data_IF_472986558265
#
_entry.id   IF_472986558265
#
_cell.length_a   1.000
_cell.length_b   1.000
_cell.length_c   1.000
_cell.angle_alpha   90.00
_cell.angle_beta   90.00
_cell.angle_gamma   90.00
#
_symmetry.space_group_name_H-M   'P 1'
#
loop_
_entity.id
_entity.type
_entity.pdbx_description
1 polymer ?
#
# COMPACT_ATOMS: atom_id res chain seq x y z
N UNK A 1 4.99 -9.70 -22.55
CA UNK A 1 5.14 -9.47 -21.18
C UNK A 1 6.03 -9.67 -20.52
N UNK A 2 6.79 -8.03 -19.93
CA UNK A 2 8.40 -7.97 -19.11
C UNK A 2 8.22 -8.72 -17.94
N UNK A 3 9.05 -9.33 -17.62
CA UNK A 3 9.74 -10.10 -17.03
C UNK A 3 10.85 -9.44 -15.73
N UNK A 4 10.68 -9.09 -15.10
CA UNK A 4 11.88 -8.88 -14.12
C UNK A 4 12.68 -9.60 -12.98
N UNK A 5 13.35 -10.04 -13.22
CA UNK A 5 14.29 -11.66 -12.21
C UNK A 5 15.31 -11.17 -11.61
N UNK A 6 15.38 -11.10 -10.47
CA UNK A 6 17.00 -10.95 -9.80
C UNK A 6 17.82 -12.47 -10.18
N UNK A 7 17.02 -13.01 -10.23
CA UNK A 7 18.25 -14.86 -9.79
C UNK A 7 19.02 -15.13 -11.80
N UNK A 8 20.19 -15.11 -11.68
CA UNK A 8 20.71 -15.85 -12.94
C UNK A 8 20.07 -16.69 -13.18
N UNK A 9 19.79 -18.22 -12.33
CA UNK A 9 19.65 -19.52 -12.07
C UNK A 9 18.26 -19.61 -13.10
N UNK A 10 17.15 -18.67 -12.26
CA UNK A 10 16.05 -19.19 -13.01
C UNK A 10 15.90 -18.75 -14.21
N UNK A 11 16.53 -17.41 -14.74
CA UNK A 11 16.53 -17.05 -16.50
C UNK A 11 17.46 -18.20 -17.21
N UNK A 12 18.35 -19.10 -16.51
CA UNK A 12 18.93 -20.10 -17.29
C UNK A 12 17.87 -21.42 -17.29
N UNK A 13 17.35 -21.49 -17.00
CA UNK A 13 16.20 -22.39 -16.57
C UNK A 13 15.11 -21.82 -17.79
N UNK A 14 14.37 -20.67 -17.83
CA UNK A 14 13.33 -20.48 -18.73
C UNK A 14 14.53 -20.31 -19.97
N UNK A 15 15.61 -19.96 -20.51
CA UNK A 15 16.51 -20.21 -21.74
C UNK A 15 16.43 -21.18 -22.28
N UNK A 16 16.11 -22.40 -21.56
CA UNK A 16 16.52 -24.39 -22.06
C UNK A 16 14.64 -24.58 -22.47
N UNK A 17 13.82 -23.76 -22.47
CA UNK A 17 12.30 -24.20 -22.68
C UNK A 17 11.96 -22.83 -23.50
N UNK A 18 12.83 -22.06 -23.54
CA UNK A 18 11.53 -20.53 -24.47
C UNK A 18 13.04 -19.95 -25.06
N UNK A 19 12.90 -19.53 -26.55
CA UNK A 19 13.92 -18.25 -26.91
C UNK A 19 13.44 -17.03 -25.74
N UNK A 20 14.36 -16.17 -25.59
CA UNK A 20 14.88 -15.14 -24.69
C UNK A 20 15.35 -13.98 -25.50
N UNK A 21 14.70 -12.92 -25.78
CA UNK A 21 15.10 -11.93 -25.76
C UNK A 21 15.76 -10.88 -24.53
N UNK A 22 17.24 -10.08 -24.57
CA UNK A 22 17.56 -9.49 -23.50
C UNK A 22 18.38 -8.35 -23.80
N UNK A 23 17.89 -6.90 -22.68
CA UNK A 23 18.72 -5.74 -23.22
C UNK A 23 18.89 -5.31 -21.67
N UNK A 24 19.92 -4.74 -21.90
CA UNK A 24 20.84 -3.84 -20.70
C UNK A 24 19.94 -2.98 -20.49
N UNK A 25 19.88 -1.94 -19.52
CA UNK A 25 19.04 -1.15 -18.97
C UNK A 25 19.76 -0.41 -17.68
N UNK A 26 19.05 0.80 -17.47
CA UNK A 26 19.56 1.57 -16.44
C UNK A 26 18.60 1.58 -15.66
N UNK A 27 18.84 1.32 -14.19
CA UNK A 27 17.82 1.56 -13.43
C UNK A 27 17.97 2.34 -12.12
N UNK A 28 17.31 3.67 -11.99
CA UNK A 28 17.30 4.56 -10.67
C UNK A 28 18.56 5.61 -11.42
N UNK A 29 18.91 5.94 -12.39
CA UNK A 29 20.70 6.27 -13.04
C UNK A 29 21.45 5.79 -12.66
N UNK A 30 21.59 4.51 -12.02
CA UNK A 30 23.04 4.05 -11.47
C UNK A 30 23.39 2.85 -11.64
N UNK A 31 22.39 2.36 -11.73
CA UNK A 31 21.99 0.45 -11.32
C UNK A 31 21.99 0.14 -12.79
N UNK A 32 22.73 -0.86 -13.12
CA UNK A 32 22.90 -1.68 -14.18
C UNK A 32 22.01 -2.93 -13.72
N UNK A 33 21.28 -2.95 -14.70
CA UNK A 33 20.45 -4.68 -15.20
C UNK A 33 20.13 -4.87 -16.23
N UNK A 34 19.37 -6.36 -16.20
CA UNK A 34 19.01 -6.74 -17.69
C UNK A 34 17.62 -6.95 -17.88
N UNK A 35 16.68 -6.41 -18.89
CA UNK A 35 15.09 -7.03 -19.13
C UNK A 35 15.14 -8.46 -20.05
N UNK A 36 14.74 -8.92 -19.80
CA UNK A 36 14.11 -10.46 -20.44
C UNK A 36 12.91 -10.18 -20.75
N UNK A 37 12.84 -10.60 -22.06
CA UNK A 37 11.76 -10.67 -23.26
C UNK A 37 11.16 -11.82 -23.65
N UNK A 38 10.40 -12.04 -23.72
CA UNK A 38 10.23 -13.61 -24.76
C UNK A 38 9.97 -13.22 -26.00
N UNK A 39 9.31 -11.77 -26.46
CA UNK A 39 9.14 -11.41 -27.44
C UNK A 39 10.51 -11.33 -27.99
N UNK A 40 10.68 -11.14 -29.39
CA UNK A 40 11.85 -11.31 -30.12
C UNK A 40 12.01 -9.84 -30.12
N UNK A 41 11.34 -8.63 -30.66
CA UNK A 41 11.36 -7.06 -31.06
C UNK A 41 11.20 -7.15 -29.38
N UNK A 42 12.16 -6.62 -28.88
CA UNK A 42 12.37 -5.58 -27.67
C UNK A 42 13.11 -3.93 -27.88
N UNK A 43 12.85 -2.98 -29.30
CA UNK A 43 13.25 -2.02 -29.62
C UNK A 43 12.43 -1.01 -28.43
N UNK A 44 10.91 -1.55 -28.33
CA UNK A 44 10.00 -0.72 -27.13
C UNK A 44 10.26 -0.77 -25.91
N UNK A 45 11.10 -1.53 -25.68
CA UNK A 45 11.64 -1.61 -23.63
C UNK A 45 12.57 -0.10 -23.87
N UNK A 46 12.30 0.50 -22.75
CA UNK A 46 13.41 1.30 -22.00
C UNK A 46 14.52 1.21 -21.98
N UNK A 47 15.51 2.20 -22.36
CA UNK A 47 16.72 2.21 -21.73
C UNK A 47 16.68 2.40 -20.53
N UNK A 48 15.60 3.33 -19.55
CA UNK A 48 16.10 3.49 -17.90
C UNK A 48 14.26 3.06 -17.55
N UNK A 49 14.91 2.38 -16.42
CA UNK A 49 13.71 2.53 -15.71
C UNK A 49 13.62 2.92 -14.13
N UNK A 50 12.99 3.84 -14.15
CA UNK A 50 13.21 4.66 -12.64
C UNK A 50 12.25 3.48 -11.81
N UNK A 51 12.71 3.04 -10.56
CA UNK A 51 11.62 2.62 -9.58
C UNK A 51 12.04 3.53 -8.20
N UNK A 52 11.04 3.75 -7.29
CA UNK A 52 11.26 4.46 -5.48
C UNK A 52 10.59 3.68 -5.31
N UNK A 53 11.57 2.72 -4.23
CA UNK A 53 11.46 2.05 -3.57
C UNK A 53 10.50 2.94 -2.10
N UNK A 54 9.30 2.63 -2.53
CA UNK A 54 8.49 3.44 -1.73
C UNK A 54 8.49 2.02 -0.56
N UNK A 55 8.83 2.01 1.01
CA UNK A 55 8.64 1.82 2.22
C UNK A 55 7.07 2.01 2.85
N UNK A 56 6.59 3.00 2.22
CA UNK A 56 4.79 3.47 2.11
C UNK A 56 4.13 2.48 2.17
N UNK A 57 3.54 2.42 3.19
CA UNK A 57 2.15 0.93 3.42
C UNK A 57 1.22 1.96 2.42
N UNK A 58 -0.09 1.86 1.58
CA UNK A 58 -0.51 1.91 0.35
C UNK A 58 -2.11 1.64 1.16
N UNK A 59 -2.69 2.94 1.28
CA UNK A 59 -4.18 2.31 1.04
C UNK A 59 -4.91 2.64 -0.48
N UNK A 60 -5.46 1.00 -0.54
CA UNK A 60 -5.70 1.47 -2.33
C UNK A 60 -7.24 0.46 -2.17
N UNK A 61 -8.25 1.09 -3.23
CA UNK A 61 -9.73 0.19 -3.14
C UNK A 61 -9.38 0.14 -4.59
N UNK A 62 -10.75 -0.78 -5.45
CA UNK A 62 -10.90 -0.43 -6.81
C UNK A 62 -10.64 0.64 -7.47
N UNK A 63 -11.19 2.16 -6.83
CA UNK A 63 -10.92 2.60 -7.46
C UNK A 63 -9.64 4.02 -7.06
N UNK A 64 -8.92 2.95 -6.82
CA UNK A 64 -7.22 3.63 -6.48
C UNK A 64 -6.74 4.26 -5.02
N UNK A 65 -5.92 5.02 -5.05
CA UNK A 65 -5.67 5.23 -3.87
C UNK A 65 -6.35 6.36 -3.01
N UNK A 66 -6.23 5.76 -1.80
CA UNK A 66 -7.21 6.01 -0.78
C UNK A 66 -5.99 7.02 0.31
N UNK A 67 -5.28 7.07 0.40
CA UNK A 67 -4.22 7.58 1.80
C UNK A 67 -4.15 8.74 1.73
N UNK A 68 -4.67 9.95 1.21
CA UNK A 68 -4.23 11.34 0.66
C UNK A 68 -5.06 11.90 2.33
N UNK A 69 -6.54 11.79 2.31
CA UNK A 69 -7.20 12.27 3.75
C UNK A 69 -6.43 11.96 4.95
N UNK A 70 -6.42 10.94 5.34
CA UNK A 70 -5.59 10.18 6.39
C UNK A 70 -3.88 10.63 6.48
N UNK A 71 -3.34 10.77 5.13
CA UNK A 71 -1.79 11.82 5.66
C UNK A 71 -1.99 13.23 5.64
N UNK A 72 -3.40 13.86 4.62
CA UNK A 72 -3.27 15.52 5.19
C UNK A 72 -3.70 15.32 6.88
N UNK A 73 -4.70 14.58 7.28
CA UNK A 73 -4.65 14.69 8.88
C UNK A 73 -4.00 14.50 9.90
N UNK A 74 -3.01 12.98 9.20
CA UNK A 74 -2.00 13.44 9.89
C UNK A 74 -0.57 14.48 10.10
N UNK A 75 -0.53 15.42 9.15
CA UNK A 75 0.53 16.38 9.07
C UNK A 75 -0.55 17.59 9.42
N UNK A 76 -1.65 17.82 10.11
CA UNK A 76 -2.45 19.06 9.95
C UNK A 76 -2.22 18.82 11.78
N UNK A 77 -2.50 17.68 12.26
CA UNK A 77 -3.03 17.58 13.84
C UNK A 77 -1.47 16.84 14.51
N UNK A 78 -1.18 17.10 15.52
CA UNK A 78 -0.45 16.33 16.58
C UNK A 78 -0.55 15.43 17.04
N UNK A 79 -1.68 15.05 17.58
CA UNK A 79 -2.01 14.81 19.15
C UNK A 79 -2.38 13.14 18.11
N UNK A 80 -2.55 11.86 18.41
CA UNK A 80 -2.47 11.15 17.77
C UNK A 80 -4.43 10.44 18.03
N UNK A 81 -4.76 11.14 19.07
CA UNK A 81 -6.49 10.94 19.67
C UNK A 81 -7.13 11.87 18.38
N UNK A 82 -6.23 12.66 18.52
CA UNK A 82 -7.31 14.11 18.06
C UNK A 82 -7.20 13.77 16.30
N UNK A 83 -6.59 13.46 15.81
CA UNK A 83 -6.40 12.91 14.13
C UNK A 83 -7.29 11.60 14.30
N UNK A 84 -7.46 10.93 15.13
CA UNK A 84 -8.52 10.01 14.81
C UNK A 84 -9.91 10.57 14.92
N UNK A 85 -9.86 10.90 15.80
CA UNK A 85 -11.20 12.15 16.02
C UNK A 85 -11.78 13.04 14.95
N UNK A 86 -10.58 13.72 14.36
CA UNK A 86 -11.26 14.33 13.27
C UNK A 86 -11.43 13.30 12.04
N UNK A 87 -10.73 12.23 11.82
CA UNK A 87 -11.13 11.44 10.69
C UNK A 87 -12.23 10.69 10.70
N UNK A 88 -12.65 10.82 12.03
CA UNK A 88 -14.38 9.82 11.66
C UNK A 88 -15.14 10.75 11.92
N UNK A 89 -15.29 12.11 12.22
CA UNK A 89 -15.67 13.42 12.01
C UNK A 89 -15.92 13.64 10.61
N UNK A 90 -14.52 13.91 9.80
CA UNK A 90 -14.75 13.88 8.49
C UNK A 90 -15.00 13.10 7.82
N UNK A 91 -15.94 11.69 8.55
CA UNK A 91 -16.35 10.56 7.64
C UNK A 91 -15.99 9.60 7.31
N UNK A 92 -14.48 9.28 7.35
CA UNK A 92 -13.37 8.79 7.07
C UNK A 92 -13.49 7.35 8.24
N UNK A 93 -13.60 6.15 7.29
CA UNK A 93 -13.19 4.86 7.86
C UNK A 93 -12.31 4.62 8.22
N UNK A 94 -11.84 3.85 9.64
CA UNK A 94 -10.27 3.77 10.19
C UNK A 94 -10.46 2.91 10.78
N UNK A 95 -9.75 1.98 10.46
CA UNK A 95 -9.26 0.52 10.55
C UNK A 95 -7.50 0.49 11.35
N UNK A 96 -7.46 -0.54 11.96
CA UNK A 96 -6.64 -0.66 13.43
C UNK A 96 -4.83 -0.31 12.13
N UNK A 97 -4.92 -0.48 10.77
CA UNK A 97 -3.77 0.14 10.24
C UNK A 97 -3.69 1.55 9.96
N UNK A 98 -4.99 1.86 9.57
CA UNK A 98 -4.52 3.22 9.48
C UNK A 98 -4.46 3.76 10.50
N UNK A 99 -5.07 3.92 11.82
CA UNK A 99 -4.55 4.34 12.96
C UNK A 99 -2.87 4.14 13.41
N UNK A 100 -2.49 2.85 13.48
CA UNK A 100 -1.31 2.73 13.60
C UNK A 100 -0.08 3.32 12.43
N UNK A 101 -0.67 3.60 11.17
CA UNK A 101 0.18 3.90 10.41
C UNK A 101 0.36 5.60 9.94
N UNK A 102 -1.34 6.12 10.04
CA UNK A 102 -1.55 7.52 9.74
C UNK A 102 -1.28 8.13 11.45
N UNK A 103 -2.11 7.63 12.18
CA UNK A 103 -2.08 8.85 13.20
C UNK A 103 -1.49 8.31 14.18
N UNK A 104 -0.72 7.35 14.50
CA UNK A 104 0.18 7.18 15.49
C UNK A 104 -0.54 5.96 17.01
N UNK A 105 -1.89 5.60 16.54
CA UNK A 105 -2.78 4.97 18.01
C UNK A 105 -2.04 3.45 17.58
N UNK A 106 -1.25 3.36 18.73
CA UNK A 106 -0.98 2.04 19.05
C UNK A 106 -1.88 1.14 19.45
N UNK A 107 -3.21 1.35 19.90
CA UNK A 107 -4.04 0.74 20.88
C UNK A 107 -5.36 1.20 20.45
N UNK A 108 -5.82 1.44 19.18
CA UNK A 108 -6.95 2.14 18.27
C UNK A 108 -7.89 1.55 19.23
N UNK A 109 -8.63 0.10 19.46
CA UNK A 109 -9.48 -0.05 20.31
C UNK A 109 -9.67 0.93 21.91
N UNK A 110 -9.10 1.38 22.35
CA UNK A 110 -8.84 2.18 23.16
C UNK A 110 -8.81 3.50 23.33
N UNK A 111 -8.33 3.86 22.08
CA UNK A 111 -8.77 5.25 21.68
C UNK A 111 -9.76 5.57 20.93
N UNK A 112 -10.71 4.84 20.26
CA UNK A 112 -12.14 4.72 20.41
C UNK A 112 -12.99 4.56 21.42
N UNK A 113 -12.44 3.63 22.74
CA UNK A 113 -13.29 3.93 23.17
C UNK A 113 -13.11 5.10 24.40
N UNK A 114 -12.17 5.37 24.60
CA UNK A 114 -12.45 7.25 25.10
C UNK A 114 -12.80 7.68 24.61
N UNK A 115 -12.42 7.83 23.19
CA UNK A 115 -13.74 8.80 21.82
C UNK A 115 -15.46 8.73 22.65
N UNK A 116 -15.56 7.35 22.81
CA UNK A 116 -16.83 7.20 22.85
C UNK A 116 -17.42 7.52 24.32
N UNK A 117 -16.30 7.49 25.09
CA UNK A 117 -16.57 7.97 26.70
C UNK A 117 -17.00 9.64 26.53
N UNK A 118 -16.06 10.03 25.68
CA UNK A 118 -16.80 11.84 25.72
C UNK A 118 -17.73 12.04 24.64
N UNK A 119 -18.32 11.24 24.23
CA UNK A 119 -19.67 11.26 23.60
C UNK A 119 -19.90 11.00 22.07
N UNK A 120 -18.37 10.83 21.56
CA UNK A 120 -18.74 10.24 20.20
C UNK A 120 -19.23 8.98 20.23
N UNK A 121 -20.37 9.14 18.91
CA UNK A 121 -20.98 7.41 18.22
C UNK A 121 -19.91 7.51 17.43
N UNK A 122 -19.73 6.39 17.69
CA UNK A 122 -18.76 5.68 17.05
C UNK A 122 -19.34 4.06 16.58
N UNK A 123 -19.51 3.79 15.38
CA UNK A 123 -20.19 2.86 14.77
C UNK A 123 -18.57 1.47 14.82
N UNK A 124 -19.09 0.41 15.24
CA UNK A 124 -17.88 -0.78 14.58
C UNK A 124 -18.14 -1.43 13.09
N UNK A 125 -17.66 -1.59 12.21
CA UNK A 125 -18.05 -2.59 11.12
C UNK A 125 -16.94 -3.17 10.43
N UNK A 126 -16.96 -4.50 10.16
CA UNK A 126 -16.27 -5.27 9.43
C UNK A 126 -15.89 -5.32 8.31
N UNK A 127 -14.69 -5.06 7.47
CA UNK A 127 -14.28 -4.87 6.32
C UNK A 127 -12.81 -6.06 5.76
N UNK A 128 -13.49 -6.51 4.61
CA UNK A 128 -12.51 -7.11 3.97
C UNK A 128 -11.32 -6.13 3.48
N UNK A 129 -9.83 -7.00 3.78
CA UNK A 129 -8.75 -6.63 3.28
C UNK A 129 -7.95 -7.05 3.06
N UNK A 130 -7.12 -7.22 1.68
CA UNK A 130 -6.52 -7.61 1.30
C UNK A 130 -4.26 -7.34 1.61
N UNK A 131 -3.51 -7.95 1.99
CA UNK A 131 -2.44 -7.70 2.31
C UNK A 131 -1.28 -8.85 1.47
N UNK A 132 -0.43 -8.11 0.40
CA UNK A 132 0.55 -8.48 -0.54
C UNK A 132 1.51 -9.29 0.23
N UNK A 133 1.72 -8.92 1.50
CA UNK A 133 3.23 -10.01 2.22
C UNK A 133 2.65 -11.72 2.84
N UNK A 134 0.96 -11.50 2.58
CA UNK A 134 0.92 -12.74 3.59
C UNK A 134 -0.12 -13.34 2.28
N UNK A 135 -0.16 -12.48 1.27
CA UNK A 135 -1.26 -12.73 0.39
C UNK A 135 -2.48 -13.66 0.43
N UNK A 136 -3.26 -13.27 1.75
CA UNK A 136 -4.33 -13.64 2.25
C UNK A 136 -5.18 -12.32 2.49
N UNK A 137 -6.55 -12.82 2.26
CA UNK A 137 -7.83 -11.73 2.22
C UNK A 137 -8.10 -11.95 4.00
N UNK A 138 -8.41 -10.72 4.75
CA UNK A 138 -8.92 -10.93 5.89
C UNK A 138 -10.02 -9.92 6.70
N UNK A 139 -11.05 -10.55 7.18
CA UNK A 139 -12.15 -9.21 7.69
C UNK A 139 -11.32 -8.66 8.98
N UNK A 140 -11.54 -7.28 8.86
CA UNK A 140 -10.77 -6.64 10.07
C UNK A 140 -11.82 -6.06 10.79
N UNK A 141 -11.89 -4.94 12.02
CA UNK A 141 -12.50 -4.28 12.32
C UNK A 141 -12.12 -2.56 11.64
N UNK A 142 -13.49 -1.93 11.48
CA UNK A 142 -13.15 -0.69 10.58
C UNK A 142 -13.95 0.03 11.49
N UNK A 143 -13.53 1.21 12.24
CA UNK A 143 -14.46 2.45 12.68
C UNK A 143 -14.74 3.61 12.27
N UNK A 144 -16.48 3.82 12.52
CA UNK A 144 -16.73 5.42 11.36
C UNK A 144 -17.86 5.67 12.00
N UNK A 145 -17.82 7.11 12.19
CA UNK A 145 -19.15 8.22 13.42
C UNK A 145 -20.06 7.19 12.59
N UNK A 146 -21.26 6.63 13.44
CA UNK A 146 -22.64 6.48 13.56
C UNK A 146 -23.42 8.37 13.63
N UNK A 147 -23.16 8.19 13.27
CA UNK A 147 -24.29 8.89 12.22
C UNK A 147 -25.50 8.89 11.91
N UNK A 148 -26.36 8.63 12.72
CA UNK A 148 -27.87 8.59 12.88
C UNK A 148 -28.64 8.99 11.62
#
# INVERSE_FOLDING_TARGET
RLLLLRAPQLIAAVRERQTLSQKNVLFNGKRYGCVYSMKTDISTVPDEFQYHLSHRIRRITSAGSTETPYQKIAKEVKAPRERLALALTAGLEVTALDGLFWFGCQRLAADVLRLRKSGMRIATASKTVSDTVTGTMRSIPAYRSDRG
#
